data_IF_990494263531
#
_entry.id   IF_990494263531
#
_cell.length_a   1.000
_cell.length_b   1.000
_cell.length_c   1.000
_cell.angle_alpha   90.00
_cell.angle_beta   90.00
_cell.angle_gamma   90.00
#
_symmetry.space_group_name_H-M   'P 1'
#
loop_
_entity.id
_entity.type
_entity.pdbx_description
1 polymer ?
#
# COMPACT_ATOMS: atom_id res chain seq x y z
N UNK A 1 -40.90 -39.72 29.12
CA UNK A 1 -40.16 -38.58 28.14
C UNK A 1 -39.99 -37.73 27.92
N UNK A 2 -40.07 -37.03 28.70
CA UNK A 2 -39.60 -35.14 29.08
C UNK A 2 -38.45 -35.43 29.44
N UNK A 3 -37.80 -36.14 31.09
CA UNK A 3 -36.72 -36.05 30.95
C UNK A 3 -35.46 -36.26 30.31
N UNK A 4 -35.90 -37.36 29.10
CA UNK A 4 -34.57 -37.91 28.45
C UNK A 4 -34.17 -36.53 27.43
N UNK A 5 -35.17 -36.03 27.03
CA UNK A 5 -35.16 -35.32 26.15
C UNK A 5 -34.54 -33.74 26.57
N UNK A 6 -34.43 -33.65 28.01
CA UNK A 6 -33.74 -32.18 28.51
C UNK A 6 -32.20 -32.84 28.59
N UNK A 7 -31.99 -33.89 28.98
CA UNK A 7 -30.68 -34.02 29.09
C UNK A 7 -29.99 -34.80 27.76
N UNK A 8 -30.86 -34.66 26.55
CA UNK A 8 -30.55 -34.55 25.20
C UNK A 8 -29.88 -33.45 25.14
N UNK A 9 -30.61 -32.50 25.27
CA UNK A 9 -30.13 -30.85 24.53
C UNK A 9 -29.62 -30.07 25.65
N UNK A 10 -29.46 -30.42 27.14
CA UNK A 10 -27.94 -30.52 27.74
C UNK A 10 -26.64 -30.60 27.29
N UNK A 11 -26.47 -32.06 26.84
CA UNK A 11 -25.46 -32.46 26.25
C UNK A 11 -24.74 -32.31 24.79
N UNK A 12 -26.14 -31.94 24.26
CA UNK A 12 -25.36 -30.94 22.28
C UNK A 12 -25.60 -29.72 22.76
N UNK A 13 -26.16 -28.71 24.36
CA UNK A 13 -25.57 -27.69 24.32
C UNK A 13 -24.41 -27.63 24.79
N UNK A 14 -23.75 -28.16 25.69
CA UNK A 14 -22.37 -28.62 26.52
C UNK A 14 -21.71 -29.07 25.41
N UNK A 15 -22.02 -29.77 24.50
CA UNK A 15 -21.14 -30.29 23.35
C UNK A 15 -20.56 -29.24 22.36
N UNK A 16 -21.35 -28.05 22.08
CA UNK A 16 -21.14 -27.05 21.48
C UNK A 16 -20.37 -26.08 21.76
N UNK A 17 -20.88 -25.33 23.15
CA UNK A 17 -20.47 -24.91 24.29
C UNK A 17 -18.48 -25.17 23.98
N UNK A 18 -18.09 -26.44 24.68
CA UNK A 18 -16.76 -26.82 24.48
C UNK A 18 -16.21 -26.50 23.15
N UNK A 19 -16.51 -27.26 22.10
CA UNK A 19 -16.29 -26.85 20.93
C UNK A 19 -16.00 -25.22 20.53
N UNK A 20 -17.19 -24.24 20.91
CA UNK A 20 -16.89 -22.77 20.82
C UNK A 20 -15.93 -22.63 21.12
N UNK A 21 -15.48 -22.81 23.00
CA UNK A 21 -14.46 -22.74 23.53
C UNK A 21 -12.98 -23.28 22.81
N UNK A 22 -13.17 -24.56 22.36
CA UNK A 22 -11.70 -25.04 22.06
C UNK A 22 -11.36 -24.38 20.75
N UNK A 23 -12.17 -23.98 19.77
CA UNK A 23 -12.11 -23.09 18.79
C UNK A 23 -12.16 -21.76 19.27
N UNK A 24 -12.55 -21.13 19.82
CA UNK A 24 -11.89 -19.41 20.22
C UNK A 24 -10.30 -19.75 20.60
N UNK A 25 -10.28 -20.93 21.41
CA UNK A 25 -8.39 -20.97 22.26
C UNK A 25 -7.85 -21.10 21.14
N UNK A 26 -7.82 -21.82 20.02
CA UNK A 26 -7.29 -22.20 19.07
C UNK A 26 -7.05 -21.14 18.22
N UNK A 27 -7.97 -20.33 17.99
CA UNK A 27 -8.26 -19.06 17.19
C UNK A 27 -7.18 -17.90 18.10
N UNK A 28 -7.35 -17.09 19.15
CA UNK A 28 -6.24 -16.84 19.89
C UNK A 28 -4.92 -17.67 19.84
N UNK A 29 -4.55 -18.78 20.36
CA UNK A 29 -3.15 -19.16 19.46
C UNK A 29 -2.50 -18.10 18.44
N UNK A 30 -3.43 -19.21 17.46
CA UNK A 30 -2.85 -18.70 16.10
C UNK A 30 -2.95 -16.74 15.53
N UNK A 31 -4.06 -16.30 15.90
CA UNK A 31 -3.96 -14.70 16.52
C UNK A 31 -2.14 -14.13 16.95
N UNK A 32 -2.10 -14.66 18.48
CA UNK A 32 -0.86 -14.82 19.20
C UNK A 32 0.47 -14.63 18.04
N UNK A 33 0.50 -15.50 17.01
CA UNK A 33 2.05 -15.88 16.05
C UNK A 33 1.66 -14.79 15.52
N UNK A 34 0.25 -14.53 14.44
CA UNK A 34 0.20 -13.61 13.52
C UNK A 34 0.65 -12.00 13.91
N UNK A 35 0.18 -11.43 15.33
CA UNK A 35 0.37 -10.87 15.93
C UNK A 35 1.82 -10.12 16.09
N UNK A 36 2.77 -11.19 16.53
CA UNK A 36 4.11 -11.02 17.19
C UNK A 36 4.46 -11.01 15.85
N UNK A 37 4.78 -11.39 14.76
CA UNK A 37 5.14 -11.08 13.28
C UNK A 37 4.58 -9.22 13.18
N UNK A 38 3.73 -9.16 13.07
CA UNK A 38 3.43 -7.92 13.03
C UNK A 38 4.09 -6.87 14.11
N UNK A 39 4.16 -7.15 14.71
CA UNK A 39 5.53 -6.58 15.94
C UNK A 39 6.82 -6.46 15.60
N UNK A 40 7.17 -7.07 14.25
CA UNK A 40 8.83 -7.63 13.44
C UNK A 40 9.35 -8.44 15.10
N UNK A 41 8.71 -9.19 15.85
CA UNK A 41 9.44 -10.53 16.72
C UNK A 41 9.97 -11.53 15.40
N UNK A 42 11.45 -11.99 15.47
CA UNK A 42 12.11 -12.92 14.83
C UNK A 42 11.07 -14.47 14.93
N UNK A 43 10.45 -14.58 13.74
CA UNK A 43 10.23 -16.23 13.60
C UNK A 43 11.08 -17.19 13.17
N UNK A 44 10.73 -18.47 14.11
CA UNK A 44 11.58 -19.22 13.62
C UNK A 44 10.94 -19.69 12.25
N UNK A 45 11.79 -20.53 11.02
CA UNK A 45 10.86 -20.76 9.91
C UNK A 45 10.10 -22.25 10.08
N UNK A 46 10.57 -23.00 11.09
CA UNK A 46 9.79 -23.82 11.32
C UNK A 46 8.55 -24.17 11.80
N UNK A 47 8.44 -22.66 12.74
CA UNK A 47 7.08 -22.49 13.30
C UNK A 47 5.83 -22.11 12.32
N UNK A 48 7.11 -20.79 11.72
CA UNK A 48 5.81 -20.37 10.32
C UNK A 48 5.71 -21.95 9.49
N UNK A 49 6.68 -22.39 9.07
CA UNK A 49 6.20 -23.45 8.20
C UNK A 49 4.82 -24.65 8.86
N UNK A 50 4.75 -24.56 9.99
CA UNK A 50 3.94 -25.37 10.96
C UNK A 50 2.39 -24.76 11.10
N UNK A 51 2.58 -23.17 11.08
CA UNK A 51 1.45 -22.89 11.35
C UNK A 51 0.76 -22.51 10.10
N UNK A 52 1.17 -22.08 8.69
CA UNK A 52 0.72 -22.12 7.45
C UNK A 52 0.56 -23.36 7.17
N UNK A 53 0.81 -24.56 7.72
CA UNK A 53 0.65 -26.07 7.34
C UNK A 53 -0.92 -25.82 8.12
N UNK A 54 -1.23 -25.85 9.01
CA UNK A 54 -2.64 -25.89 9.86
C UNK A 54 -3.58 -25.06 9.11
N UNK A 55 -3.18 -24.30 8.70
CA UNK A 55 -4.03 -23.39 7.54
C UNK A 55 -4.07 -23.56 5.69
N UNK A 56 -3.27 -24.95 5.70
CA UNK A 56 -3.37 -25.34 4.37
C UNK A 56 -2.66 -24.16 3.53
N UNK A 57 -1.73 -23.32 3.84
CA UNK A 57 -0.90 -22.34 2.85
C UNK A 57 0.35 -23.27 3.36
N UNK A 58 1.25 -21.96 1.80
CA UNK A 58 2.53 -22.15 1.87
C UNK A 58 3.08 -21.48 1.85
N UNK A 59 4.70 -20.96 2.83
CA UNK A 59 6.21 -20.23 2.94
C UNK A 59 5.78 -19.24 1.44
N UNK A 60 6.04 -20.14 0.39
CA UNK A 60 6.10 -19.96 -0.44
C UNK A 60 5.12 -19.17 -1.80
N UNK A 61 3.92 -19.12 -0.94
CA UNK A 61 2.91 -18.12 -2.16
C UNK A 61 3.62 -16.62 -1.75
N UNK A 62 2.69 -16.16 -2.90
CA UNK A 62 2.57 -14.58 -2.62
C UNK A 62 1.70 -14.00 -1.87
N UNK A 63 1.56 -13.14 -1.03
CA UNK A 63 0.58 -12.51 -0.12
C UNK A 63 0.37 -11.05 0.04
N UNK A 64 -0.17 -10.58 0.09
CA UNK A 64 -0.47 -9.58 0.40
C UNK A 64 -1.53 -9.08 2.14
N UNK A 65 -1.03 -7.89 2.41
CA UNK A 65 -1.55 -7.58 3.66
C UNK A 65 -2.85 -6.53 3.56
N UNK A 66 -3.93 -6.90 4.15
CA UNK A 66 -4.88 -5.32 3.99
C UNK A 66 -5.52 -4.97 5.27
N UNK A 67 -5.41 -3.76 5.55
CA UNK A 67 -5.53 -2.70 7.02
C UNK A 67 -6.49 -2.10 6.51
N UNK A 68 -7.67 -2.25 7.61
CA UNK A 68 -8.73 -1.67 7.78
C UNK A 68 -8.75 -0.78 8.74
N UNK A 69 -8.91 0.61 8.99
CA UNK A 69 -8.57 1.58 10.17
C UNK A 69 -10.31 1.12 10.78
N UNK A 70 -10.43 0.93 11.63
CA UNK A 70 -11.65 1.34 12.98
C UNK A 70 -12.18 2.92 12.97
N UNK A 71 -12.67 3.45 12.71
CA UNK A 71 -12.71 5.19 12.66
C UNK A 71 -13.36 5.25 13.77
N UNK A 72 -13.70 4.29 14.77
CA UNK A 72 -13.81 5.12 16.20
C UNK A 72 -13.39 4.02 16.81
N UNK A 73 -12.18 4.08 18.36
CA UNK A 73 -11.80 2.84 19.09
C UNK A 73 -12.75 3.21 20.15
N UNK A 74 -13.88 3.82 20.36
CA UNK A 74 -15.02 3.62 21.25
C UNK A 74 -15.64 2.75 20.93
N UNK A 75 -15.82 1.78 19.71
CA UNK A 75 -17.16 0.98 18.90
C UNK A 75 -17.03 0.05 19.94
N UNK A 76 -18.25 -0.12 20.04
CA UNK A 76 -18.62 -1.60 20.72
C UNK A 76 -17.97 -2.61 20.42
N UNK A 77 -17.79 -3.45 21.33
CA UNK A 77 -17.33 -5.02 21.03
C UNK A 77 -18.17 -5.71 20.23
N UNK A 78 -19.55 -5.64 19.95
CA UNK A 78 -20.27 -6.58 18.66
C UNK A 78 -20.11 -5.58 16.87
N UNK A 79 -19.75 -4.67 17.24
CA UNK A 79 -19.54 -3.40 16.06
C UNK A 79 -18.19 -4.17 15.45
N UNK A 80 -17.14 -4.19 16.15
CA UNK A 80 -15.67 -5.15 15.47
C UNK A 80 -16.09 -6.26 15.28
N UNK A 81 -16.68 -6.95 15.77
CA UNK A 81 -17.17 -8.09 15.31
C UNK A 81 -17.68 -8.18 13.92
N UNK A 82 -18.32 -7.19 13.90
CA UNK A 82 -19.57 -7.29 12.22
C UNK A 82 -18.45 -6.80 11.70
N UNK A 83 -17.92 -5.90 11.49
CA UNK A 83 -16.63 -5.43 10.51
C UNK A 83 -15.48 -6.70 10.25
N UNK A 84 -15.13 -7.85 11.46
CA UNK A 84 -14.31 -8.92 11.39
C UNK A 84 -15.25 -9.60 10.33
N UNK A 85 -16.25 -10.04 10.48
CA UNK A 85 -17.05 -10.75 9.83
C UNK A 85 -17.40 -10.46 8.22
N UNK A 86 -17.35 -9.41 7.89
CA UNK A 86 -17.93 -9.03 6.96
C UNK A 86 -16.48 -8.85 6.04
N UNK A 87 -15.44 -8.59 6.79
CA UNK A 87 -13.85 -8.17 5.70
C UNK A 87 -13.56 -9.78 5.06
N UNK A 88 -13.82 -10.73 6.83
CA UNK A 88 -13.49 -12.41 6.69
C UNK A 88 -14.49 -12.69 5.35
N UNK A 89 -15.60 -12.35 4.80
CA UNK A 89 -16.58 -12.73 3.81
C UNK A 89 -16.07 -11.88 2.68
N UNK A 90 -15.56 -10.81 2.49
CA UNK A 90 -15.26 -10.19 1.63
C UNK A 90 -13.45 -10.76 0.94
N UNK A 91 -12.56 -11.04 1.93
CA UNK A 91 -11.52 -12.04 1.47
C UNK A 91 -11.36 -13.12 2.06
N UNK A 92 -12.26 -13.84 0.98
CA UNK A 92 -11.93 -15.55 0.89
C UNK A 92 -9.95 -15.90 1.25
N UNK A 93 -10.59 -17.16 2.41
CA UNK A 93 -9.38 -17.64 2.22
C UNK A 93 -8.43 -16.95 2.96
N UNK A 94 -8.67 -16.05 3.66
CA UNK A 94 -7.88 -14.74 4.26
C UNK A 94 -8.10 -15.65 6.04
N UNK A 95 -6.54 -14.67 6.66
CA UNK A 95 -6.36 -15.13 7.94
C UNK A 95 -6.71 -13.80 8.16
N UNK A 96 -7.98 -13.53 9.07
CA UNK A 96 -8.45 -12.03 9.27
C UNK A 96 -8.36 -11.93 10.85
N UNK A 97 -7.73 -11.17 11.45
CA UNK A 97 -7.61 -10.72 12.91
C UNK A 97 -7.73 -9.33 13.43
N UNK A 98 -8.14 -8.60 14.46
CA UNK A 98 -7.94 -7.69 15.00
C UNK A 98 -6.59 -7.59 15.80
N UNK A 99 -5.79 -6.29 15.17
CA UNK A 99 -5.31 -5.68 15.68
C UNK A 99 -4.93 -4.35 16.16
N UNK A 100 -4.19 -3.90 17.36
CA UNK A 100 -4.72 -2.54 17.94
C UNK A 100 -6.01 -2.01 17.50
N UNK A 101 -6.04 -0.89 16.89
CA UNK A 101 -7.28 0.01 16.10
C UNK A 101 -7.77 -0.36 14.78
N UNK A 102 -7.13 -1.92 14.14
CA UNK A 102 -7.94 -1.91 12.79
C UNK A 102 -7.91 -3.63 12.48
N UNK A 103 -8.59 -3.81 11.22
CA UNK A 103 -8.94 -5.34 11.30
C UNK A 103 -7.94 -5.51 10.03
N UNK A 104 -7.35 -6.35 10.18
CA UNK A 104 -6.19 -6.93 9.14
C UNK A 104 -6.55 -8.00 8.44
N UNK A 105 -6.53 -8.10 7.49
CA UNK A 105 -6.29 -9.31 6.42
C UNK A 105 -5.63 -9.80 5.84
N UNK A 106 -4.96 -11.11 5.57
CA UNK A 106 -3.40 -11.16 5.09
C UNK A 106 -4.11 -12.48 4.18
N UNK A 107 -4.13 -12.28 2.74
CA UNK A 107 -4.40 -12.98 1.44
C UNK A 107 -3.15 -13.45 0.49
N UNK A 108 -3.39 -14.58 0.50
CA UNK A 108 -2.57 -15.14 -1.11
C UNK A 108 -3.16 -14.35 -2.29
N UNK A 109 -2.01 -14.30 -2.70
CA UNK A 109 -2.23 -13.33 -4.34
C UNK A 109 -3.52 -14.32 -5.20
N UNK A 110 -3.05 -15.32 -5.51
CA UNK A 110 -4.04 -16.75 -5.83
C UNK A 110 -5.38 -16.65 -5.33
N UNK A 111 -5.80 -15.75 -3.94
CA UNK A 111 -6.97 -16.17 -3.78
C UNK A 111 -7.84 -14.45 -3.66
N UNK A 112 -6.80 -13.96 -3.28
CA UNK A 112 -7.76 -12.14 -3.77
C UNK A 112 -6.29 -11.52 -4.47
N UNK A 113 -6.42 -11.08 -5.67
CA UNK A 113 -5.36 -10.33 -6.32
C UNK A 113 -5.79 -8.93 -6.30
N UNK A 114 -5.47 -7.94 -5.65
CA UNK A 114 -5.50 -6.54 -5.76
C UNK A 114 -5.76 -6.00 -7.35
N UNK A 115 -4.46 -6.14 -8.14
CA UNK A 115 -4.59 -6.38 -9.54
C UNK A 115 -6.26 -6.85 -10.37
N UNK A 116 -6.88 -7.53 -9.82
CA UNK A 116 -7.75 -8.24 -10.22
C UNK A 116 -8.90 -7.25 -10.24
N UNK A 117 -9.86 -7.09 -11.16
CA UNK A 117 -10.90 -5.63 -11.27
C UNK A 117 -11.86 -6.45 -10.85
N UNK A 118 -12.48 -7.99 -10.72
CA UNK A 118 -13.37 -8.31 -9.70
C UNK A 118 -13.17 -8.48 -7.94
N UNK A 119 -11.63 -8.78 -7.94
CA UNK A 119 -11.54 -8.33 -6.22
C UNK A 119 -11.61 -7.26 -6.00
N UNK A 120 -11.24 -6.22 -6.66
CA UNK A 120 -11.32 -4.90 -6.63
C UNK A 120 -12.70 -4.44 -6.25
N UNK A 121 -13.57 -4.95 -7.00
CA UNK A 121 -15.22 -4.26 -7.27
C UNK A 121 -15.64 -5.10 -5.95
N UNK A 122 -15.62 -6.33 -5.28
CA UNK A 122 -15.99 -6.89 -4.36
C UNK A 122 -15.58 -6.43 -3.19
N UNK A 123 -14.76 -5.56 -3.12
CA UNK A 123 -13.55 -4.82 -1.77
C UNK A 123 -14.13 -3.57 -1.49
N UNK A 124 -14.18 -3.34 -3.15
CA UNK A 124 -15.43 -1.78 -2.76
C UNK A 124 -16.63 -1.37 -2.37
N UNK A 125 -17.39 -2.59 -2.70
CA UNK A 125 -18.94 -2.53 -2.16
C UNK A 125 -18.58 -3.01 -0.97
N UNK A 126 -17.89 -3.87 -0.12
CA UNK A 126 -18.03 -3.86 1.12
C UNK A 126 -17.11 -2.39 1.73
N UNK A 127 -16.51 -2.05 1.31
CA UNK A 127 -16.18 -0.50 1.77
C UNK A 127 -17.25 0.47 2.32
N UNK A 128 -17.97 0.77 0.74
CA UNK A 128 -18.96 1.52 0.99
C UNK A 128 -20.25 1.13 1.81
N UNK A 129 -20.61 -0.59 2.12
CA UNK A 129 -21.49 -0.78 3.35
C UNK A 129 -21.07 -0.27 4.44
N UNK A 130 -19.45 -0.46 5.00
CA UNK A 130 -19.14 -0.37 6.20
C UNK A 130 -18.33 1.09 6.46
N UNK A 131 -18.09 2.39 5.15
CA UNK A 131 -17.99 3.39 5.37
C UNK A 131 -16.37 3.29 6.04
N UNK A 132 -15.61 2.53 5.10
CA UNK A 132 -14.33 1.88 5.92
C UNK A 132 -13.43 2.57 4.88
N UNK A 133 -11.85 2.75 4.75
CA UNK A 133 -10.98 2.90 3.81
C UNK A 133 -9.97 1.05 3.93
N UNK A 134 -9.59 0.92 2.95
CA UNK A 134 -8.40 0.05 3.08
C UNK A 134 -6.84 0.07 2.45
N UNK A 135 -5.86 0.04 3.39
CA UNK A 135 -4.56 -0.05 2.46
C UNK A 135 -4.19 -0.97 2.35
N UNK A 136 -2.99 -1.50 0.95
CA UNK A 136 -2.87 -3.03 0.54
C UNK A 136 -1.32 -2.76 0.48
N UNK A 137 -0.61 -3.80 1.47
CA UNK A 137 0.70 -3.56 1.19
C UNK A 137 1.21 -4.07 -0.61
N UNK A 138 2.39 -3.85 -0.58
CA UNK A 138 3.26 -4.12 -1.54
C UNK A 138 3.01 -5.82 -1.07
N UNK A 139 2.83 -6.87 -2.40
CA UNK A 139 3.23 -8.13 -2.08
C UNK A 139 4.77 -8.61 -1.70
N UNK A 140 4.69 -9.55 -0.41
CA UNK A 140 5.34 -9.95 -0.23
C UNK A 140 5.23 -11.69 -0.43
N UNK A 141 6.82 -12.13 -0.27
CA UNK A 141 7.32 -13.94 -0.59
C UNK A 141 7.35 -14.29 0.53
N UNK A 142 7.21 -14.10 1.87
CA UNK A 142 7.94 -14.81 3.17
C UNK A 142 6.73 -14.87 3.95
N UNK A 143 6.27 -15.00 4.54
CA UNK A 143 5.42 -15.21 5.07
C UNK A 143 5.87 -14.33 6.90
N UNK A 144 7.13 -14.40 6.93
CA UNK A 144 8.00 -13.75 8.36
C UNK A 144 8.03 -12.28 7.69
N UNK A 145 7.46 -11.41 6.18
CA UNK A 145 8.08 -10.36 5.89
C UNK A 145 6.50 -9.58 6.24
N UNK A 146 5.88 -9.96 7.30
CA UNK A 146 4.40 -9.60 7.58
C UNK A 146 4.76 -8.37 8.43
N UNK A 147 5.81 -7.99 9.09
CA UNK A 147 6.08 -6.51 9.91
C UNK A 147 6.44 -5.37 8.66
N UNK A 148 6.67 -6.07 7.61
CA UNK A 148 7.42 -5.06 6.59
C UNK A 148 5.90 -4.61 5.60
N UNK A 149 5.02 -5.44 5.86
CA UNK A 149 3.90 -5.41 4.95
C UNK A 149 3.07 -4.37 5.91
N UNK A 150 2.76 -4.71 7.10
CA UNK A 150 2.25 -4.16 7.96
C UNK A 150 2.70 -2.53 8.10
N UNK A 151 3.50 -2.37 8.22
CA UNK A 151 4.58 -0.71 8.11
C UNK A 151 4.12 -0.06 7.08
N UNK A 152 4.32 -0.72 5.59
CA UNK A 152 3.55 0.08 4.68
C UNK A 152 2.35 0.25 4.65
N UNK A 153 1.41 -0.19 5.28
CA UNK A 153 -0.17 -0.18 5.43
C UNK A 153 -0.34 1.28 6.59
N UNK A 154 0.52 1.56 7.62
CA UNK A 154 0.34 2.49 8.37
C UNK A 154 1.24 3.75 7.83
N UNK A 155 2.70 3.57 7.02
CA UNK A 155 2.70 4.92 6.26
C UNK A 155 1.99 5.22 5.78
N UNK A 156 0.53 4.14 4.33
CA UNK A 156 -0.34 5.19 4.14
C UNK A 156 -1.20 5.70 5.07
N UNK A 157 -1.16 4.98 5.78
CA UNK A 157 -2.74 5.22 6.75
C UNK A 157 -2.36 7.24 7.00
N UNK A 158 -1.13 7.25 7.55
CA UNK A 158 -0.10 8.49 8.65
C UNK A 158 -0.31 9.65 7.26
N UNK A 159 0.43 8.94 6.16
CA UNK A 159 0.83 9.93 4.79
C UNK A 159 -0.30 10.25 3.56
N UNK A 160 -0.78 9.54 3.17
CA UNK A 160 -1.76 9.42 1.76
C UNK A 160 -2.75 10.06 2.11
N UNK A 161 -2.95 11.57 1.56
CA UNK A 161 -4.81 11.95 1.73
C UNK A 161 -5.76 10.83 0.89
N UNK A 162 -7.02 10.31 1.73
CA UNK A 162 -7.53 9.34 0.75
C UNK A 162 -8.85 10.19 1.01
N UNK A 163 -9.81 9.74 0.56
CA UNK A 163 -11.31 10.54 0.75
C UNK A 163 -12.19 8.92 1.15
N UNK A 164 -13.01 8.93 1.62
CA UNK A 164 -13.89 8.01 2.28
C UNK A 164 -14.08 6.78 1.04
N UNK A 165 -14.50 5.75 1.88
CA UNK A 165 -14.01 4.25 1.51
C UNK A 165 -13.12 3.98 0.20
N UNK A 166 -11.67 4.55 -0.11
CA UNK A 166 -10.88 4.51 -0.50
C UNK A 166 -10.08 2.83 -0.46
N UNK A 167 -9.84 2.65 -1.72
CA UNK A 167 -8.71 1.61 -1.99
C UNK A 167 -7.49 2.07 -2.09
N UNK A 168 -6.43 1.64 -1.32
CA UNK A 168 -5.38 2.27 -1.85
C UNK A 168 -3.92 1.25 -1.54
N UNK A 169 -3.10 1.14 -2.72
CA UNK A 169 -2.03 0.63 -2.95
C UNK A 169 -0.45 0.99 -2.72
N UNK A 170 0.38 0.12 -1.73
CA UNK A 170 1.54 0.84 -1.56
C UNK A 170 2.39 1.48 -2.46
N UNK A 171 2.47 0.86 -3.33
CA UNK A 171 3.66 0.99 -4.90
C UNK A 171 2.62 2.62 -5.84
N UNK A 172 1.64 2.63 -5.22
CA UNK A 172 0.38 4.08 -6.23
C UNK A 172 0.33 5.44 -5.17
N UNK A 173 0.88 4.84 -3.30
CA UNK A 173 1.11 5.76 -2.90
C UNK A 173 2.33 6.15 -2.08
N UNK A 174 3.38 5.78 -2.80
CA UNK A 174 5.06 5.50 -2.18
C UNK A 174 5.51 7.23 -2.24
N UNK A 175 5.12 7.74 -3.53
CA UNK A 175 5.77 8.74 -4.30
C UNK A 175 5.40 9.75 -3.03
N UNK A 176 4.00 9.97 -3.17
CA UNK A 176 3.13 10.64 -1.96
C UNK A 176 3.70 10.68 -0.32
N UNK A 177 3.89 9.18 -0.04
CA UNK A 177 4.32 9.27 0.90
C UNK A 177 5.66 9.39 1.49
N UNK A 178 6.48 9.03 0.63
CA UNK A 178 8.29 9.90 0.63
C UNK A 178 8.10 11.24 0.54
N UNK A 179 7.24 11.86 -0.25
CA UNK A 179 7.01 13.24 -0.33
C UNK A 179 6.55 14.27 1.22
N UNK A 180 5.36 13.53 1.50
CA UNK A 180 5.14 13.82 3.03
C UNK A 180 6.11 13.79 4.01
N UNK A 181 6.85 12.56 3.84
CA UNK A 181 7.47 12.46 5.31
C UNK A 181 8.65 13.24 5.28
N UNK A 182 9.51 14.05 3.81
CA UNK A 182 10.89 15.06 3.44
C UNK A 182 9.72 16.18 3.95
N UNK A 183 8.77 16.39 3.55
CA UNK A 183 8.61 17.63 3.49
C UNK A 183 8.22 18.68 5.42
N UNK A 184 8.18 17.21 6.27
CA UNK A 184 7.65 17.08 7.86
C UNK A 184 9.05 17.48 8.51
N UNK A 185 10.00 17.32 7.76
CA UNK A 185 11.37 17.02 8.26
C UNK A 185 11.94 18.49 7.71
N UNK A 186 12.37 18.89 6.39
CA UNK A 186 13.02 19.74 5.79
C UNK A 186 12.33 20.84 4.61
N UNK A 187 12.59 21.99 4.28
CA UNK A 187 12.60 22.18 3.19
C UNK A 187 13.01 21.48 1.64
N UNK A 188 12.11 21.02 1.29
CA UNK A 188 11.87 20.52 -0.52
C UNK A 188 12.79 20.72 -1.24
N UNK A 189 13.02 22.06 -1.12
CA UNK A 189 13.95 23.15 -2.50
C UNK A 189 15.56 22.59 -2.15
N UNK A 190 16.01 22.38 -1.06
CA UNK A 190 17.09 21.66 -0.95
C UNK A 190 17.91 20.01 -1.87
N UNK A 191 16.36 19.47 -2.16
CA UNK A 191 16.41 18.40 -2.70
C UNK A 191 16.34 18.62 -4.08
N UNK A 192 16.55 19.99 -4.33
CA UNK A 192 15.98 20.06 -6.15
C UNK A 192 17.09 20.25 -6.58
N UNK A 193 17.47 19.75 -7.87
CA UNK A 193 18.62 20.45 -8.83
C UNK A 193 18.28 21.96 -9.00
N UNK A 194 19.16 23.04 -8.97
CA UNK A 194 18.74 24.18 -8.86
C UNK A 194 18.20 24.77 -10.47
N UNK A 195 18.85 24.32 -11.80
CA UNK A 195 18.13 25.04 -13.03
C UNK A 195 16.78 24.03 -13.39
N UNK A 196 16.29 22.65 -12.59
CA UNK A 196 15.32 22.32 -12.50
C UNK A 196 14.47 23.25 -11.83
N UNK A 197 14.26 23.81 -10.46
CA UNK A 197 13.38 24.53 -9.85
C UNK A 197 13.60 25.75 -10.79
N UNK A 198 14.66 26.17 -11.07
CA UNK A 198 14.45 27.88 -12.21
C UNK A 198 13.73 27.68 -13.34
N UNK A 199 13.84 26.60 -13.61
CA UNK A 199 12.97 25.98 -14.97
C UNK A 199 11.29 25.90 -14.44
N UNK A 200 10.96 25.12 -13.32
CA UNK A 200 10.13 25.13 -12.87
C UNK A 200 9.46 26.49 -12.53
N UNK A 201 9.74 27.53 -11.71
CA UNK A 201 9.65 28.75 -11.03
C UNK A 201 9.16 29.55 -12.72
N UNK A 202 9.74 29.27 -13.36
CA UNK A 202 9.59 30.17 -14.34
C UNK A 202 8.15 30.93 -15.00
N UNK A 203 7.91 31.83 -15.01
CA UNK A 203 6.69 32.46 -15.69
C UNK A 203 6.90 31.96 -16.92
N UNK A 204 6.98 31.35 -17.88
CA UNK A 204 7.16 31.16 -19.01
C UNK A 204 6.70 29.27 -19.20
N UNK A 205 5.28 29.11 -19.54
CA UNK A 205 4.76 27.65 -19.30
C UNK A 205 5.83 26.85 -20.49
N UNK A 206 5.93 27.21 -21.06
CA UNK A 206 7.38 26.07 -22.05
C UNK A 206 8.35 25.63 -21.46
N UNK A 207 8.70 26.61 -20.68
CA UNK A 207 10.00 26.22 -19.82
C UNK A 207 9.65 25.15 -18.57
N UNK A 208 8.56 25.51 -17.73
CA UNK A 208 7.67 24.45 -17.11
C UNK A 208 7.24 23.15 -17.73
N UNK A 209 7.11 23.37 -19.40
CA UNK A 209 7.02 22.03 -19.71
C UNK A 209 8.40 21.28 -20.29
N UNK A 210 9.75 21.65 -20.33
CA UNK A 210 10.56 20.98 -20.66
C UNK A 210 11.04 20.19 -18.88
N UNK A 211 10.36 20.75 -17.72
CA UNK A 211 10.35 19.73 -16.61
C UNK A 211 9.66 18.54 -16.98
N UNK A 212 8.37 18.65 -17.48
CA UNK A 212 7.97 17.37 -18.05
C UNK A 212 8.55 16.68 -18.80
N UNK A 213 9.19 17.07 -19.55
CA UNK A 213 9.67 16.48 -21.17
C UNK A 213 10.58 15.13 -20.37
N UNK A 214 11.33 16.16 -19.40
CA UNK A 214 12.53 15.64 -18.64
C UNK A 214 12.12 14.36 -17.52
N UNK A 215 10.72 14.47 -16.72
CA UNK A 215 10.64 13.48 -15.80
C UNK A 215 10.38 12.49 -16.63
N UNK A 216 9.59 12.55 -17.89
CA UNK A 216 8.93 11.47 -18.56
C UNK A 216 9.97 10.62 -19.42
N UNK A 217 10.83 11.36 -19.82
CA UNK A 217 12.33 10.92 -20.67
C UNK A 217 12.94 9.96 -19.59
N UNK A 218 13.41 10.40 -18.36
CA UNK A 218 14.10 9.89 -17.63
C UNK A 218 12.61 8.27 -16.91
N UNK A 219 11.51 8.64 -16.92
CA UNK A 219 10.96 7.52 -16.42
C UNK A 219 10.96 6.40 -17.52
N UNK A 220 10.93 6.71 -18.77
CA UNK A 220 11.28 5.68 -19.97
C UNK A 220 12.23 5.08 -20.18
N UNK A 221 13.84 5.22 -19.22
CA UNK A 221 14.79 4.96 -19.62
C UNK A 221 15.41 5.73 -20.35
N UNK A 222 15.06 6.70 -20.37
CA UNK A 222 15.96 7.57 -21.67
C UNK A 222 15.55 7.36 -23.11
N UNK A 223 14.70 6.65 -23.54
CA UNK A 223 13.74 6.26 -24.86
C UNK A 223 13.59 7.01 -25.37
N UNK A 224 13.78 8.30 -26.40
CA UNK A 224 13.57 9.13 -27.62
C UNK A 224 12.16 8.92 -27.85
N UNK A 225 12.02 7.40 -28.50
CA UNK A 225 11.22 6.97 -29.32
C UNK A 225 9.59 6.80 -28.40
N UNK A 226 10.08 5.79 -27.68
CA UNK A 226 8.87 5.99 -26.52
C UNK A 226 8.08 7.39 -25.67
N UNK A 227 9.35 8.18 -25.28
CA UNK A 227 8.93 9.43 -24.67
C UNK A 227 8.26 10.33 -25.51
N UNK A 228 8.70 10.28 -26.88
CA UNK A 228 7.87 11.43 -28.13
C UNK A 228 6.49 11.16 -28.77
N UNK A 229 6.55 9.71 -28.12
CA UNK A 229 5.20 9.18 -28.23
C UNK A 229 4.10 9.40 -27.31
N UNK A 230 5.08 9.14 -26.56
CA UNK A 230 3.83 9.43 -25.30
C UNK A 230 3.38 10.68 -24.89
N UNK A 231 4.48 11.69 -24.78
CA UNK A 231 4.35 12.82 -25.13
C UNK A 231 3.38 13.46 -26.40
N UNK A 232 2.73 12.67 -27.04
CA UNK A 232 2.38 12.93 -28.77
C UNK A 232 2.98 14.08 -29.57
N UNK A 233 4.74 14.28 -29.50
CA UNK A 233 5.78 14.95 -29.89
C UNK A 233 6.49 14.44 -30.89
N UNK A 234 6.70 14.87 -32.42
CA UNK A 234 7.74 14.84 -33.17
C UNK A 234 8.54 14.82 -32.52
N UNK A 235 9.54 13.47 -33.17
CA UNK A 235 11.35 13.40 -32.59
C UNK A 235 11.71 14.20 -32.81
N UNK A 236 11.73 15.07 -33.80
CA UNK A 236 13.26 15.63 -33.73
C UNK A 236 12.67 17.16 -32.82
N UNK A 237 11.67 17.38 -32.72
CA UNK A 237 10.80 18.36 -31.28
C UNK A 237 11.30 17.90 -29.94
N UNK A 238 10.98 16.94 -30.34
CA UNK A 238 11.45 16.07 -28.69
C UNK A 238 13.28 16.47 -28.80
N UNK A 239 13.75 16.19 -29.47
CA UNK A 239 15.62 16.01 -29.48
C UNK A 239 15.51 17.43 -29.05
N UNK A 240 15.41 18.51 -30.11
CA UNK A 240 15.37 19.35 -29.56
C UNK A 240 14.70 20.38 -28.43
N UNK A 241 14.19 19.38 -27.79
CA UNK A 241 13.95 19.86 -26.07
C UNK A 241 14.70 19.45 -25.14
N UNK A 242 15.18 18.53 -25.51
CA UNK A 242 16.60 17.27 -24.77
C UNK A 242 17.30 18.47 -24.65
N UNK A 243 18.22 19.09 -25.83
CA UNK A 243 18.75 20.13 -26.00
C UNK A 243 18.80 20.78 -25.22
N UNK A 244 17.79 21.42 -25.24
CA UNK A 244 17.47 22.90 -24.58
C UNK A 244 17.58 21.91 -22.68
N UNK A 245 17.01 20.98 -22.41
CA UNK A 245 17.17 20.78 -21.35
C UNK A 245 18.77 20.80 -20.70
N UNK A 246 19.71 19.62 -21.62
CA UNK A 246 21.11 20.13 -21.20
C UNK A 246 21.50 20.79 -21.29
N UNK A 247 21.15 22.06 -22.39
CA UNK A 247 21.14 23.53 -22.27
C UNK A 247 21.28 24.59 -20.41
N UNK A 248 20.38 24.11 -20.29
CA UNK A 248 19.75 24.60 -18.74
C UNK A 248 20.26 24.11 -18.09
N UNK A 249 20.32 22.73 -17.72
CA UNK A 249 21.39 21.34 -16.51
C UNK A 249 22.99 21.94 -16.40
N UNK A 250 23.62 22.18 -17.83
CA UNK A 250 25.01 21.91 -18.31
C UNK A 250 25.24 20.49 -18.13
N UNK A 251 24.67 19.68 -18.11
CA UNK A 251 25.21 18.04 -18.17
C UNK A 251 24.50 17.34 -19.56
N UNK A 252 25.41 16.66 -20.14
CA UNK A 252 24.82 15.48 -20.69
C UNK A 252 23.80 14.46 -20.22
N UNK A 253 22.61 14.62 -20.96
CA UNK A 253 21.78 13.21 -20.66
C UNK A 253 21.61 12.10 -20.58
N UNK A 254 22.77 11.59 -21.87
CA UNK A 254 23.53 10.48 -22.21
C UNK A 254 24.48 9.59 -21.23
N UNK A 255 24.73 10.18 -20.39
CA UNK A 255 25.76 10.40 -19.83
C UNK A 255 25.68 10.11 -18.42
N UNK A 256 24.63 10.27 -17.79
CA UNK A 256 23.96 10.28 -16.02
C UNK A 256 24.38 9.28 -15.68
N UNK A 257 25.14 9.22 -14.60
CA UNK A 257 25.02 8.02 -13.37
C UNK A 257 23.73 7.85 -12.88
N UNK A 258 23.58 7.13 -11.66
CA UNK A 258 22.68 6.26 -11.05
C UNK A 258 21.96 7.53 -10.44
N UNK A 259 23.01 8.20 -9.95
CA UNK A 259 22.81 8.81 -8.64
C UNK A 259 22.40 10.28 -9.04
N UNK A 260 22.87 10.91 -10.48
CA UNK A 260 22.50 12.59 -10.63
C UNK A 260 21.00 11.50 -11.56
N UNK A 261 20.56 10.19 -12.53
CA UNK A 261 19.18 10.49 -12.76
C UNK A 261 18.46 10.05 -11.67
N UNK A 262 18.78 9.50 -10.78
CA UNK A 262 17.29 9.48 -9.47
C UNK A 262 17.39 11.19 -8.92
N UNK A 263 18.68 11.89 -8.69
CA UNK A 263 18.52 13.31 -8.19
C UNK A 263 17.18 14.28 -9.25
N UNK A 264 17.89 14.14 -10.57
CA UNK A 264 17.17 14.69 -11.52
C UNK A 264 15.44 14.34 -12.01
N UNK A 265 15.38 13.09 -11.48
CA UNK A 265 13.82 12.64 -11.53
C UNK A 265 13.11 13.09 -10.39
N UNK A 266 13.64 13.01 -9.01
CA UNK A 266 13.19 13.22 -8.20
C UNK A 266 13.11 14.75 -7.58
N UNK A 267 13.90 15.41 -8.46
CA UNK A 267 13.21 17.34 -8.20
C UNK A 267 12.40 17.35 -9.08
N UNK A 268 12.24 16.71 -10.25
CA UNK A 268 11.15 17.11 -11.40
C UNK A 268 9.66 16.34 -10.76
N UNK A 269 9.98 15.52 -9.93
CA UNK A 269 8.94 14.81 -9.15
C UNK A 269 8.44 15.83 -7.68
N UNK A 270 9.04 16.70 -6.95
CA UNK A 270 9.72 17.36 -6.39
C UNK A 270 8.68 18.63 -6.64
N UNK A 271 8.66 19.24 -7.53
CA UNK A 271 8.42 20.45 -8.91
C UNK A 271 6.99 20.30 -8.55
N UNK A 272 6.52 18.95 -9.22
CA UNK A 272 5.30 19.20 -9.89
C UNK A 272 4.02 18.52 -8.48
N UNK A 273 4.53 18.74 -7.45
CA UNK A 273 3.82 17.79 -6.54
C UNK A 273 3.45 19.33 -5.78
N UNK A 274 4.55 20.08 -6.05
CA UNK A 274 4.18 21.61 -4.93
C UNK A 274 4.30 22.50 -5.72
N UNK A 275 3.39 23.02 -6.90
CA UNK A 275 3.35 24.20 -7.36
C UNK A 275 2.38 25.04 -6.65
N UNK A 276 2.05 24.77 -5.44
CA UNK A 276 1.26 25.89 -4.52
C UNK A 276 2.24 26.49 -3.78
N UNK A 277 3.42 25.40 -3.18
CA UNK A 277 4.56 25.85 -2.16
C UNK A 277 6.11 26.26 -2.53
N UNK A 278 6.13 25.97 -3.93
CA UNK A 278 7.43 26.23 -4.38
C UNK A 278 7.17 28.15 -4.81
N UNK A 279 6.01 27.98 -5.71
CA UNK A 279 5.74 29.52 -5.90
C UNK A 279 5.04 30.52 -5.16
N UNK A 280 5.21 30.62 -3.89
CA UNK A 280 4.85 31.59 -2.66
C UNK A 280 5.97 31.88 -1.90
N UNK A 281 7.48 31.86 -2.60
CA UNK A 281 8.31 32.30 -1.50
C UNK A 281 9.30 32.63 -2.51
#
# INVERSE_FOLDING_TARGET
>A
MQKNFLLIISSIVQIAIRRQIQASVLQEEENYYVIRLLQGFSADQQATNQYLKKLGMKNEDTWYLYLFPLVDSSCAQTRKAAYLNKIKQALSNAVVLLYENSVIGICRKKNFDPKDPACLLKLRDTLHHLSMNVFISYHFLRFTELSIAYEQCLLMQQYSSHPASSIQQFPESFQQILYSILKERTSLKGFCHPAILALWKSSSEYQRTLVYDLKYYLLHGRNIAETSRYLNLYRNTFIYRLKKIEEYLQISLDSLDENMLLYLLFSCLICEKNDHDILLV
#
